data_IF_168793387539
#
_entry.id   IF_168793387539
#
_cell.length_a   1.000
_cell.length_b   1.000
_cell.length_c   1.000
_cell.angle_alpha   90.00
_cell.angle_beta   90.00
_cell.angle_gamma   90.00
#
_symmetry.space_group_name_H-M   'P 1'
#
loop_
_entity.id
_entity.type
_entity.pdbx_description
1 polymer ?
#
# COMPACT_ATOMS: atom_id res chain seq x y z
N UNK A 1 -21.56 9.21 11.21
CA UNK A 1 -21.78 7.63 10.87
C UNK A 1 -21.04 7.12 12.35
N UNK A 2 -22.02 6.09 12.86
CA UNK A 2 -22.27 5.61 14.06
C UNK A 2 -21.17 4.51 14.21
N UNK A 3 -19.68 4.76 14.68
CA UNK A 3 -18.90 4.21 14.92
C UNK A 3 -19.29 2.29 15.87
N UNK A 4 -20.50 2.66 16.34
CA UNK A 4 -21.18 2.06 17.38
C UNK A 4 -21.74 0.59 16.95
N UNK A 5 -21.85 0.16 15.73
CA UNK A 5 -21.94 -1.23 15.14
C UNK A 5 -21.52 -1.42 14.34
N UNK A 6 -20.13 -1.06 14.07
CA UNK A 6 -19.04 -1.94 13.27
C UNK A 6 -17.92 -2.47 13.95
N UNK A 7 -18.10 -3.82 14.25
CA UNK A 7 -16.72 -4.23 15.35
C UNK A 7 -15.58 -4.46 14.52
N UNK A 8 -15.51 -4.20 13.62
CA UNK A 8 -14.07 -4.01 12.49
C UNK A 8 -14.15 -3.01 11.05
N UNK A 9 -13.15 -2.31 11.01
CA UNK A 9 -12.82 -1.20 9.87
C UNK A 9 -11.82 -1.75 9.14
N UNK A 10 -11.80 -1.71 7.74
CA UNK A 10 -11.09 -2.09 6.68
C UNK A 10 -9.98 -0.43 6.52
N UNK A 11 -8.71 -0.85 6.30
CA UNK A 11 -7.84 0.21 5.91
C UNK A 11 -6.44 -0.52 5.18
N UNK A 12 -6.39 0.47 4.00
CA UNK A 12 -5.30 0.67 3.44
C UNK A 12 -3.75 0.84 4.49
N UNK A 13 -3.30 -0.48 3.99
CA UNK A 13 -1.11 0.26 4.57
C UNK A 13 -0.86 0.24 2.86
N UNK A 14 0.19 1.24 2.77
CA UNK A 14 1.01 1.18 1.81
C UNK A 14 2.75 1.28 1.92
N UNK A 15 3.64 1.05 1.67
CA UNK A 15 4.94 1.73 1.61
C UNK A 15 4.91 3.13 2.03
N UNK A 16 5.76 3.91 2.65
CA UNK A 16 5.32 5.73 3.25
C UNK A 16 6.70 6.25 2.24
N UNK A 17 8.55 5.51 1.65
CA UNK A 17 8.99 5.86 1.28
C UNK A 17 8.61 6.68 -0.10
N UNK A 18 8.17 6.51 -0.85
CA UNK A 18 7.32 7.30 -2.39
C UNK A 18 6.13 6.37 -2.53
N UNK A 19 5.20 6.78 -1.56
CA UNK A 19 3.61 6.47 -1.99
C UNK A 19 3.30 6.76 -2.99
N UNK A 20 3.31 6.91 -4.04
CA UNK A 20 2.86 7.23 -5.23
C UNK A 20 4.40 5.98 -6.00
N UNK A 21 4.68 5.57 -6.17
CA UNK A 21 6.14 4.75 -6.70
C UNK A 21 5.57 3.77 -6.09
N UNK A 22 5.45 3.42 -4.69
CA UNK A 22 5.28 2.35 -4.02
C UNK A 22 3.88 1.85 -4.29
N UNK A 23 2.82 2.61 -4.09
CA UNK A 23 1.62 1.95 -4.55
C UNK A 23 1.46 1.03 -5.72
N UNK A 24 2.15 2.10 -6.70
CA UNK A 24 2.20 1.01 -8.46
C UNK A 24 3.16 0.11 -8.06
N UNK A 25 4.09 0.01 -7.94
CA UNK A 25 4.82 -1.17 -7.28
C UNK A 25 3.96 -2.40 -6.65
N UNK A 26 2.93 -2.32 -6.11
CA UNK A 26 1.86 -2.92 -5.65
C UNK A 26 2.26 -3.03 -4.19
N UNK A 27 3.07 -2.42 -3.43
CA UNK A 27 3.34 -1.90 -2.11
C UNK A 27 2.17 -1.59 -1.19
N UNK A 28 1.23 -2.36 -1.73
CA UNK A 28 -0.14 -1.61 -0.73
C UNK A 28 -1.12 -2.67 -0.46
N UNK A 29 -1.51 -2.71 0.38
CA UNK A 29 -2.52 -4.09 0.79
C UNK A 29 -3.41 -3.73 2.14
N UNK A 30 -4.40 -4.78 2.18
CA UNK A 30 -5.59 -4.38 3.33
C UNK A 30 -4.86 -4.44 5.28
N UNK A 31 -5.47 -3.57 5.73
CA UNK A 31 -5.23 -3.71 7.17
C UNK A 31 -6.80 -3.43 8.12
N UNK A 32 -7.12 -4.70 8.76
CA UNK A 32 -8.50 -4.71 9.57
C UNK A 32 -8.11 -4.64 10.73
N UNK A 33 -8.76 -3.55 11.25
CA UNK A 33 -8.74 -3.14 12.69
C UNK A 33 -10.11 -3.44 13.03
N UNK A 34 -9.91 -4.44 14.29
CA UNK A 34 -11.19 -4.57 15.15
C UNK A 34 -11.08 -4.62 16.64
N UNK A 35 -12.53 -4.10 17.20
CA UNK A 35 -12.26 -4.17 18.89
C UNK A 35 -11.36 -4.94 19.63
N UNK A 36 -10.99 -4.73 20.51
CA UNK A 36 -10.59 -5.34 21.50
C UNK A 36 -11.41 -6.74 21.89
N UNK A 37 -11.12 -7.72 22.10
CA UNK A 37 -11.75 -9.01 22.33
C UNK A 37 -13.06 -9.78 21.20
N UNK A 38 -12.88 -9.04 19.97
CA UNK A 38 -13.56 -9.47 18.90
C UNK A 38 -13.30 -10.50 17.81
N UNK A 39 -11.66 -10.58 18.23
CA UNK A 39 -10.88 -11.77 16.76
C UNK A 39 -10.69 -12.76 18.32
N UNK A 40 -10.92 -12.68 19.47
CA UNK A 40 -10.41 -13.77 20.68
C UNK A 40 -11.94 -14.82 20.29
N UNK A 41 -12.11 -14.89 20.51
CA UNK A 41 -13.37 -16.01 20.90
C UNK A 41 -13.21 -17.42 19.62
N UNK A 42 -12.44 -17.07 18.65
CA UNK A 42 -12.05 -18.36 17.67
C UNK A 42 -13.34 -18.99 16.91
N UNK A 43 -14.31 -18.59 17.57
CA UNK A 43 -16.05 -18.77 16.74
C UNK A 43 -15.88 -17.93 15.78
N UNK A 44 -15.18 -16.39 15.69
CA UNK A 44 -15.32 -15.32 14.62
C UNK A 44 -14.25 -15.36 13.63
N UNK A 45 -13.90 -15.58 13.11
CA UNK A 45 -13.11 -15.85 12.04
C UNK A 45 -14.26 -15.04 10.89
N UNK A 46 -14.14 -13.63 11.07
CA UNK A 46 -14.79 -12.87 9.62
C UNK A 46 -14.26 -13.34 8.31
N UNK A 47 -15.24 -13.97 7.87
CA UNK A 47 -15.30 -14.31 6.33
C UNK A 47 -14.86 -13.03 5.58
N UNK A 48 -13.72 -12.10 5.31
CA UNK A 48 -13.14 -10.97 4.76
C UNK A 48 -12.92 -11.16 3.69
N UNK A 49 -13.42 -10.37 2.91
CA UNK A 49 -13.01 -10.35 1.22
C UNK A 49 -12.52 -8.82 0.78
N UNK A 50 -11.49 -8.60 0.49
CA UNK A 50 -10.76 -6.98 0.37
C UNK A 50 -10.95 -6.87 -0.92
N UNK A 51 -11.29 -5.91 -1.27
CA UNK A 51 -11.36 -5.60 -2.59
C UNK A 51 -10.48 -4.35 -2.83
N UNK A 52 -9.82 -4.00 -3.54
CA UNK A 52 -8.85 -2.86 -3.77
C UNK A 52 -9.16 -2.45 -5.06
N UNK A 53 -10.33 -1.28 -5.26
CA UNK A 53 -10.56 -0.80 -6.79
C UNK A 53 -9.25 0.29 -7.03
N UNK A 54 -8.03 -0.22 -8.03
CA UNK A 54 -6.93 0.82 -8.19
C UNK A 54 -6.96 0.16 -9.66
N UNK A 55 -6.08 1.74 -9.86
CA UNK A 55 -5.36 1.93 -11.05
C UNK A 55 -3.89 2.16 -10.78
N UNK A 56 -3.17 0.59 -11.27
CA UNK A 56 -1.70 0.63 -11.23
C UNK A 56 -1.17 1.24 -12.34
N UNK A 57 -0.28 2.03 -12.32
CA UNK A 57 0.20 2.47 -13.55
C UNK A 57 1.86 1.90 -13.71
N UNK A 58 2.23 1.14 -14.36
CA UNK A 58 3.22 0.19 -14.11
C UNK A 58 4.44 1.25 -14.86
N UNK A 59 4.57 2.38 -15.54
CA UNK A 59 5.45 3.33 -15.47
C UNK A 59 5.65 4.32 -14.64
N UNK A 60 5.00 4.10 -13.24
CA UNK A 60 5.54 4.77 -12.43
C UNK A 60 5.13 3.27 -11.13
N UNK A 61 6.03 2.57 -11.62
CA UNK A 61 6.52 1.37 -10.77
C UNK A 61 7.99 1.51 -10.55
N UNK A 62 8.82 0.84 -9.70
CA UNK A 62 9.94 0.35 -9.44
C UNK A 62 11.21 -0.56 -10.41
N UNK A 63 9.53 -1.09 -11.25
CA UNK A 63 10.20 -2.37 -12.66
C UNK A 63 9.99 -1.73 -13.60
N UNK A 64 9.38 -0.38 -13.85
CA UNK A 64 9.46 0.18 -15.01
C UNK A 64 10.87 -0.01 -15.65
N UNK A 65 10.89 -0.05 -16.93
CA UNK A 65 12.02 0.29 -17.73
C UNK A 65 12.62 1.74 -17.75
N UNK A 66 14.19 1.33 -17.90
CA UNK A 66 14.44 2.92 -18.02
C UNK A 66 13.86 3.35 -19.20
N UNK A 67 13.27 4.42 -19.44
CA UNK A 67 13.14 5.33 -20.59
C UNK A 67 14.43 5.83 -21.07
N UNK A 68 14.56 5.91 -21.90
CA UNK A 68 15.43 6.47 -23.07
C UNK A 68 15.67 7.79 -22.41
N UNK A 69 16.63 8.12 -21.72
CA UNK A 69 16.70 9.60 -21.30
C UNK A 69 16.42 10.88 -21.66
N UNK A 70 15.28 11.36 -21.27
CA UNK A 70 14.67 12.87 -21.62
C UNK A 70 15.40 13.45 -20.67
N UNK A 71 16.50 13.72 -20.35
CA UNK A 71 17.25 15.04 -19.78
C UNK A 71 18.11 13.97 -18.32
N UNK A 72 18.37 14.53 -17.15
CA UNK A 72 18.94 14.15 -15.78
C UNK A 72 17.34 14.13 -15.32
N UNK A 73 17.16 13.14 -14.89
CA UNK A 73 16.00 13.09 -13.81
C UNK A 73 16.72 13.17 -12.60
N UNK A 74 15.98 14.14 -11.92
CA UNK A 74 16.75 14.44 -10.38
C UNK A 74 16.67 13.12 -9.47
N UNK A 75 15.91 11.81 -9.78
CA UNK A 75 16.21 10.68 -9.00
C UNK A 75 17.05 9.72 -9.22
N UNK A 76 18.04 10.14 -10.49
CA UNK A 76 19.88 9.06 -10.20
C UNK A 76 20.64 9.78 -9.49
N UNK A 77 20.63 10.93 -9.11
CA UNK A 77 21.16 12.14 -8.18
C UNK A 77 21.13 11.60 -6.43
N UNK A 78 20.41 10.78 -6.41
CA UNK A 78 20.05 10.51 -4.92
C UNK A 78 20.53 9.27 -4.68
N UNK A 79 19.89 8.33 -5.52
CA UNK A 79 20.70 6.89 -5.78
C UNK A 79 21.93 6.60 -6.01
N UNK A 80 23.09 7.97 -6.37
CA UNK A 80 24.14 7.78 -6.55
C UNK A 80 24.67 8.30 -4.93
N UNK A 81 23.75 8.93 -4.26
CA UNK A 81 24.28 9.00 -2.85
C UNK A 81 24.27 8.17 -1.69
N UNK A 82 23.58 7.19 -1.34
CA UNK A 82 22.78 6.07 -0.92
C UNK A 82 23.69 4.54 -1.65
N UNK A 83 24.94 5.21 -1.34
CA UNK A 83 25.86 3.49 -1.28
C UNK A 83 26.51 3.55 -0.09
N UNK A 84 25.97 2.23 0.72
CA UNK A 84 26.84 1.66 1.52
C UNK A 84 28.55 2.15 1.53
#
# INVERSE_FOLDING_TARGET
>A
LDDTYQPCKSFLYTSAHDPTLDHNTGLVGPLLICRKGYLDSGEYKPKAFFLLLSIFDENLSLYAPPTPPSGPDASSIIAANMKF
#
